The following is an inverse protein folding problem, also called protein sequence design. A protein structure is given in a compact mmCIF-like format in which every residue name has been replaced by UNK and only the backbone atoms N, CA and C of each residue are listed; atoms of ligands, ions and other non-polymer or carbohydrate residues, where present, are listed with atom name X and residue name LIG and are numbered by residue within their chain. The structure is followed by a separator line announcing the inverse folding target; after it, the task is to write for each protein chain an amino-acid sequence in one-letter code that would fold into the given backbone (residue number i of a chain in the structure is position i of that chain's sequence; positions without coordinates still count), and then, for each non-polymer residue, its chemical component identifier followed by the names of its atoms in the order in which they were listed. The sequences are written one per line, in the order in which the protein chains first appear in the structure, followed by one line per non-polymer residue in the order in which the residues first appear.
data_IF_127407583708
#
_entry.id   IF_127407583708
#
_cell.length_a   1.000
_cell.length_b   1.000
_cell.length_c   1.000
_cell.angle_alpha   90.00
_cell.angle_beta   90.00
_cell.angle_gamma   90.00
#
_symmetry.space_group_name_H-M   'P 1'
#
loop_
_entity.id
_entity.type
_entity.pdbx_description
1 polymer ?
#
# COMPACT_ATOMS: atom_id res chain seq x y z
N UNK A 1 0.06 6.16 3.22
CA UNK A 1 1.20 5.26 2.56
C UNK A 1 1.37 6.32 1.12
N UNK A 2 2.30 6.23 0.61
CA UNK A 2 2.91 7.05 -0.23
C UNK A 2 3.38 5.87 -1.64
N UNK A 3 3.72 6.93 -2.93
CA UNK A 3 4.18 6.66 -3.96
C UNK A 3 5.63 6.99 -3.88
N UNK A 4 6.53 6.23 -4.75
CA UNK A 4 8.19 6.42 -4.72
C UNK A 4 7.86 7.98 -5.21
N UNK A 5 7.18 8.92 -5.80
CA UNK A 5 6.92 9.76 -6.30
C UNK A 5 6.37 11.22 -5.23
N UNK A 6 5.90 10.57 -3.97
CA UNK A 6 5.33 11.24 -2.90
C UNK A 6 4.17 11.65 -2.86
N UNK A 7 3.14 11.05 -3.32
CA UNK A 7 1.64 11.40 -3.61
C UNK A 7 1.12 10.40 -2.56
N UNK A 8 -0.12 11.19 -1.74
CA UNK A 8 -0.27 10.32 -0.96
C UNK A 8 -1.60 9.33 -1.15
N UNK A 9 -1.44 8.09 -1.14
CA UNK A 9 -2.63 7.06 -1.29
C UNK A 9 -3.41 7.30 -0.38
N UNK A 10 -3.38 6.89 1.03
CA UNK A 10 -4.02 6.62 2.25
C UNK A 10 -3.59 6.23 3.81
N UNK A 11 -4.14 5.76 4.11
CA UNK A 11 -3.81 5.07 5.51
C UNK A 11 -4.04 3.73 5.42
N UNK A 12 -3.17 2.63 5.61
CA UNK A 12 -3.38 1.44 5.95
C UNK A 12 -4.23 1.03 6.69
N UNK A 13 -5.81 0.38 6.81
CA UNK A 13 -6.78 0.20 7.69
C UNK A 13 -6.70 -1.45 8.06
N UNK A 14 -6.14 -2.16 7.16
CA UNK A 14 -6.41 -3.55 7.08
C UNK A 14 -5.69 -4.35 6.54
N UNK A 15 -5.00 -5.76 6.97
CA UNK A 15 -3.87 -6.55 6.26
C UNK A 15 -5.02 -7.65 5.51
N UNK A 16 -5.53 -7.98 4.47
CA UNK A 16 -6.23 -9.03 4.21
C UNK A 16 -5.63 -10.24 4.12
N UNK A 17 -5.55 -11.48 4.77
CA UNK A 17 -4.77 -12.73 4.68
C UNK A 17 -5.45 -13.26 2.73
N UNK A 18 -4.65 -13.81 1.92
CA UNK A 18 -4.71 -14.45 0.94
C UNK A 18 -4.66 -15.91 0.87
N UNK A 19 -4.59 -16.73 -0.27
CA UNK A 19 -4.12 -18.37 -0.65
C UNK A 19 -2.50 -17.86 -1.06
N UNK A 20 -2.51 -16.72 -1.31
CA UNK A 20 -1.28 -16.06 -1.84
C UNK A 20 0.26 -14.84 -1.27
N UNK A 21 -0.49 -13.76 -1.08
CA UNK A 21 0.09 -12.92 -1.05
C UNK A 21 -0.89 -11.71 0.11
N UNK A 22 -0.26 -11.72 1.52
CA UNK A 22 -1.38 -10.24 2.28
C UNK A 22 -1.53 -9.24 1.56
N UNK A 23 -2.61 -9.16 1.33
CA UNK A 23 -2.87 -7.47 0.95
C UNK A 23 -3.16 -6.55 1.74
N UNK A 24 -2.50 -5.39 1.59
CA UNK A 24 -2.99 -4.31 2.68
C UNK A 24 -4.07 -3.27 1.86
N UNK A 25 -4.93 -3.11 3.04
CA UNK A 25 -6.05 -2.09 2.29
C UNK A 25 -6.11 -0.88 2.71
N UNK A 26 -5.49 0.47 1.85
CA UNK A 26 -5.35 1.33 1.90
C UNK A 26 -6.45 2.16 1.59
N UNK A 27 -7.30 3.09 2.18
CA UNK A 27 -7.88 3.87 2.79
C UNK A 27 -7.72 5.19 2.57
N UNK A 28 -8.75 6.24 1.46
CA UNK A 28 -8.80 7.33 1.30
C UNK A 28 -9.59 7.98 1.01
N UNK A 29 -10.42 8.76 1.92
CA UNK A 29 -11.87 9.29 0.99
C UNK A 29 -13.18 8.48 0.42
N UNK A 30 -13.02 7.66 1.33
CA UNK A 30 -14.25 6.51 0.65
C UNK A 30 -13.32 5.75 -0.19
N UNK A 31 -12.42 5.68 -1.14
CA UNK A 31 -11.77 5.05 -2.08
C UNK A 31 -10.83 4.40 -1.30
N UNK A 32 -10.66 2.46 -1.63
CA UNK A 32 -10.50 1.79 -1.46
C UNK A 32 -9.19 1.04 -1.90
N UNK A 33 -7.85 1.27 -2.20
CA UNK A 33 -6.30 0.42 -2.95
C UNK A 33 -5.84 -0.98 -1.98
N UNK A 34 -6.29 -1.76 -2.99
CA UNK A 34 -5.90 -3.29 -2.55
C UNK A 34 -4.24 -3.34 -2.93
N UNK A 35 -3.38 -3.16 -2.21
CA UNK A 35 -1.45 -3.45 -2.87
C UNK A 35 -0.84 -4.86 -2.21
N UNK A 36 -0.94 -5.60 -2.56
CA UNK A 36 -0.33 -6.65 -2.35
C UNK A 36 0.92 -6.26 -1.73
N UNK A 37 1.27 -7.31 -0.85
CA UNK A 37 2.50 -7.04 -0.08
C UNK A 37 3.65 -7.94 -0.40
N UNK A 38 4.16 -7.50 -1.61
CA UNK A 38 4.88 -8.25 -2.55
C UNK A 38 5.89 -6.97 -2.66
N UNK A 39 7.71 -7.71 -2.78
CA UNK A 39 8.66 -6.43 -3.19
C UNK A 39 8.92 -5.83 -4.19
N UNK A 40 7.84 -5.87 -5.23
CA UNK A 40 7.07 -5.07 -6.37
C UNK A 40 6.96 -3.96 -6.06
N UNK A 41 5.78 -3.93 -4.95
CA UNK A 41 4.63 -2.86 -4.78
C UNK A 41 5.26 -2.62 -3.76
N UNK A 42 5.70 -2.98 -2.52
CA UNK A 42 6.07 -2.60 -1.05
C UNK A 42 7.36 -2.19 -1.16
N UNK A 43 7.89 -0.98 -1.26
CA UNK A 43 9.38 -0.62 -1.61
C UNK A 43 10.36 -0.47 -0.06
N UNK A 44 9.25 0.14 1.11
CA UNK A 44 10.14 0.43 2.44
C UNK A 44 8.68 0.62 3.28
N UNK A 45 9.23 0.23 4.67
CA UNK A 45 8.62 0.53 5.19
C UNK A 45 9.46 1.23 6.93
N UNK A 46 9.07 2.34 6.88
CA UNK A 46 9.51 3.73 8.01
C UNK A 46 8.20 3.33 9.09
N UNK A 47 8.86 2.57 9.83
CA UNK A 47 8.11 2.66 11.45
C UNK A 47 8.07 3.65 12.14
N UNK A 48 9.48 4.52 12.25
CA UNK A 48 9.90 5.53 12.76
C UNK A 48 8.54 7.03 12.17
N UNK A 49 8.72 6.53 11.04
CA UNK A 49 7.59 8.01 10.55
C UNK A 49 6.20 7.50 9.79
N UNK A 50 5.68 6.52 10.14
CA UNK A 50 4.55 5.94 10.38
C UNK A 50 4.25 5.71 8.53
N UNK A 51 5.26 5.22 7.77
CA UNK A 51 5.42 5.76 6.65
C UNK A 51 5.87 4.58 5.75
N UNK A 52 4.73 4.59 4.59
CA UNK A 52 5.03 3.08 3.64
C UNK A 52 4.98 3.59 2.20
N UNK A 53 6.19 3.32 1.68
CA UNK A 53 6.49 3.53 0.41
C UNK A 53 6.04 2.66 -0.63
N UNK A 54 5.29 2.99 -1.87
CA UNK A 54 4.78 1.59 -2.54
C UNK A 54 5.28 2.26 -4.31
N UNK A 55 5.48 1.12 -4.91
CA UNK A 55 5.49 1.66 -6.48
C UNK A 55 4.18 0.61 -7.14
N UNK A 56 3.35 1.35 -7.13
CA UNK A 56 1.97 1.30 -8.52
C UNK A 56 2.17 0.21 -9.65
N UNK A 57 1.88 -0.93 -9.48
CA UNK A 57 1.87 -1.18 -10.81
C UNK A 57 0.63 -1.19 -11.73
N UNK A 58 0.30 -0.91 -13.07
CA UNK A 58 -0.07 -0.36 -13.94
C UNK A 58 -1.73 -1.40 -13.51
N UNK A 59 -2.62 -0.53 -13.44
CA UNK A 59 -3.81 -1.65 -13.28
C UNK A 59 -4.36 -1.52 -11.78
N UNK A 60 -3.56 -0.85 -10.66
CA UNK A 60 -3.67 -0.89 -9.14
C UNK A 60 -4.45 0.39 -8.91
N UNK A 61 -5.12 1.36 -9.61
CA UNK A 61 -5.24 2.59 -9.47
C UNK A 61 -7.03 2.32 -9.78
#
# INVERSE_FOLDING_TARGET
VYTEEGEFLGVLEEIMETAGHDVYVVRKEGQEILLPAIKEVVRAILLEEGRMVVHLLEGLR
#
